data_IF_167321823078
#
_entry.id   IF_167321823078
#
_cell.length_a   1.000
_cell.length_b   1.000
_cell.length_c   1.000
_cell.angle_alpha   90.00
_cell.angle_beta   90.00
_cell.angle_gamma   90.00
#
_symmetry.space_group_name_H-M   'P 1'
#
loop_
_entity.id
_entity.type
_entity.pdbx_description
1 polymer ?
#
# COMPACT_ATOMS: atom_id res chain seq x y z
N UNK A 1 7.95 15.10 -2.56
CA UNK A 1 6.98 16.78 -2.74
C UNK A 1 5.79 15.97 -2.82
N UNK A 2 4.42 16.10 -1.90
CA UNK A 2 4.41 17.11 -0.73
C UNK A 2 3.87 16.47 0.08
N UNK A 3 3.20 15.35 0.48
CA UNK A 3 2.30 14.88 1.26
C UNK A 3 2.54 16.18 2.59
N UNK A 4 3.34 16.24 3.46
CA UNK A 4 3.98 17.04 4.02
C UNK A 4 3.78 18.26 3.83
N UNK A 5 3.74 19.26 2.93
CA UNK A 5 3.13 20.23 2.56
C UNK A 5 1.29 20.54 2.26
N UNK A 6 0.77 19.76 2.23
CA UNK A 6 -0.54 19.68 2.13
C UNK A 6 -1.19 19.41 3.09
N UNK A 7 -0.08 18.61 3.93
CA UNK A 7 -1.00 18.33 5.86
C UNK A 7 -0.29 20.09 6.39
N UNK A 8 0.64 20.69 5.83
CA UNK A 8 1.11 21.63 6.32
C UNK A 8 0.28 22.97 5.77
N UNK A 9 -0.39 22.90 4.54
CA UNK A 9 -1.36 24.06 4.69
C UNK A 9 -2.61 23.88 4.75
N UNK A 10 -3.50 22.65 5.28
CA UNK A 10 -4.38 22.39 5.99
C UNK A 10 -4.04 22.54 7.34
N UNK A 11 -3.06 22.48 7.98
CA UNK A 11 -2.59 23.25 9.42
C UNK A 11 -2.50 24.55 9.51
N UNK A 12 -1.71 25.12 8.75
CA UNK A 12 -2.09 26.78 8.03
C UNK A 12 -3.25 27.31 8.79
N UNK A 13 -3.92 26.73 7.55
CA UNK A 13 -5.61 27.39 7.50
C UNK A 13 -6.16 27.12 8.68
N UNK A 14 -6.42 26.35 9.68
CA UNK A 14 -6.89 25.68 10.80
C UNK A 14 -6.33 26.10 11.81
N UNK A 15 -5.47 26.57 12.17
CA UNK A 15 -4.85 26.63 13.37
C UNK A 15 -4.59 25.51 14.30
N UNK A 16 -3.38 25.35 15.10
CA UNK A 16 -3.79 24.51 16.11
C UNK A 16 -2.20 23.91 16.19
N UNK A 17 -1.97 22.37 16.86
CA UNK A 17 -0.95 21.79 17.26
C UNK A 17 -0.70 20.83 15.87
N UNK A 18 0.45 21.13 14.97
CA UNK A 18 0.71 19.94 14.10
C UNK A 18 0.25 18.21 14.62
N UNK A 19 -0.24 17.64 13.36
CA UNK A 19 -0.75 16.59 13.41
C UNK A 19 0.50 15.43 14.08
N UNK A 20 1.14 15.29 14.97
CA UNK A 20 1.81 14.37 15.64
C UNK A 20 1.32 12.53 15.49
N UNK A 21 2.15 12.20 14.85
CA UNK A 21 1.60 10.40 15.36
C UNK A 21 2.69 9.99 15.76
N UNK A 22 1.81 9.86 16.98
CA UNK A 22 2.61 9.07 18.20
C UNK A 22 2.76 7.50 17.73
N UNK A 23 2.14 6.59 16.99
CA UNK A 23 2.35 5.37 16.58
C UNK A 23 3.13 5.09 15.23
N UNK A 24 3.90 4.42 15.19
CA UNK A 24 4.77 3.72 13.65
C UNK A 24 3.90 2.83 13.09
N UNK A 25 2.43 2.47 13.33
CA UNK A 25 2.00 2.09 12.71
C UNK A 25 0.31 2.38 12.51
N UNK A 26 -0.61 2.39 11.56
CA UNK A 26 -1.64 2.72 12.15
C UNK A 26 -2.21 1.69 10.49
N UNK A 27 -3.62 0.92 11.15
CA UNK A 27 -4.29 0.05 10.46
C UNK A 27 -5.79 0.57 10.42
N UNK A 28 -6.37 0.26 9.30
CA UNK A 28 -7.51 0.79 8.55
C UNK A 28 -7.93 -0.39 7.47
N UNK A 29 -9.25 -1.34 7.76
CA UNK A 29 -9.91 -1.97 7.66
C UNK A 29 -10.33 -0.96 5.75
N UNK A 30 -10.43 -2.15 4.51
CA UNK A 30 -10.37 -1.45 3.05
C UNK A 30 -11.55 -1.02 3.00
N UNK A 31 -12.86 -1.27 3.65
CA UNK A 31 -14.38 -0.13 3.30
C UNK A 31 -14.10 1.47 4.09
N UNK A 32 -13.12 1.34 5.06
CA UNK A 32 -12.84 2.61 5.55
C UNK A 32 -12.08 3.38 4.01
N UNK A 33 -11.00 3.11 3.93
CA UNK A 33 -10.48 3.74 2.64
C UNK A 33 -10.87 3.76 0.89
N UNK A 34 -10.74 4.93 0.75
CA UNK A 34 -10.71 5.03 -1.09
C UNK A 34 -9.81 5.07 -1.43
N UNK A 35 -9.09 4.94 -2.56
CA UNK A 35 -8.37 4.47 -3.64
C UNK A 35 -8.51 6.18 -4.76
N UNK A 36 -7.78 7.00 -4.68
CA UNK A 36 -8.13 8.20 -5.53
C UNK A 36 -7.14 8.64 -6.21
N UNK A 37 -6.76 8.78 -7.68
CA UNK A 37 -5.56 9.63 -8.59
C UNK A 37 -4.11 9.04 -7.75
N UNK A 38 -3.80 7.75 -7.56
CA UNK A 38 -2.44 7.32 -6.98
C UNK A 38 -2.57 7.86 -5.44
N UNK A 39 -3.53 7.95 -4.58
CA UNK A 39 -3.58 8.27 -3.09
C UNK A 39 -4.61 7.71 -2.84
N UNK A 40 -4.57 7.86 -0.97
CA UNK A 40 -5.48 7.31 -0.03
C UNK A 40 -5.71 8.20 0.34
N UNK A 41 -7.59 7.88 0.58
CA UNK A 41 -8.49 8.76 1.34
C UNK A 41 -8.79 7.69 2.81
N UNK A 42 -8.14 8.28 3.75
CA UNK A 42 -8.44 7.47 4.77
C UNK A 42 -9.12 8.65 5.96
N UNK A 43 -9.40 7.57 7.26
CA UNK A 43 -10.16 8.79 8.33
C UNK A 43 -9.09 9.05 9.07
N UNK A 44 -8.65 10.20 9.18
CA UNK A 44 -7.43 10.31 10.21
C UNK A 44 -8.18 11.63 11.15
N UNK A 45 -8.01 11.81 12.43
CA UNK A 45 -8.35 12.63 13.60
C UNK A 45 -9.95 13.33 13.17
N UNK A 46 -10.86 12.33 13.35
CA UNK A 46 -12.53 12.54 12.79
C UNK A 46 -12.58 13.79 11.17
N UNK A 47 -11.45 13.20 10.41
CA UNK A 47 -11.94 13.82 9.29
C UNK A 47 -11.05 12.82 7.71
N UNK A 48 -11.86 13.20 7.01
CA UNK A 48 -11.23 12.31 5.29
C UNK A 48 -10.10 13.29 5.05
N UNK A 49 -8.93 12.49 5.23
CA UNK A 49 -7.55 13.17 4.57
C UNK A 49 -6.50 12.64 3.15
N UNK A 50 -6.60 13.18 2.16
CA UNK A 50 -6.15 12.49 0.87
C UNK A 50 -4.13 12.35 1.47
N UNK A 51 -3.82 11.26 0.86
CA UNK A 51 -2.20 10.53 1.08
C UNK A 51 -1.85 10.57 -0.18
N UNK A 52 -1.29 11.50 -0.92
CA UNK A 52 -0.74 11.19 -1.94
C UNK A 52 0.06 9.88 -2.03
N UNK A 53 0.27 9.07 -3.00
CA UNK A 53 0.89 7.80 -2.80
C UNK A 53 1.95 7.99 -4.39
N UNK A 54 3.48 7.41 -4.00
CA UNK A 54 3.99 7.60 -5.20
C UNK A 54 3.77 5.78 -5.72
N UNK A 55 2.84 5.09 -6.54
CA UNK A 55 3.03 4.21 -6.96
C UNK A 55 3.75 3.62 -8.24
N UNK A 56 4.71 2.90 -8.21
CA UNK A 56 5.85 2.74 -9.19
C UNK A 56 4.84 2.04 -10.39
N UNK A 57 4.65 2.19 -11.51
CA UNK A 57 4.03 1.77 -13.16
C UNK A 57 3.45 0.52 -12.87
N UNK A 58 4.54 -0.52 -12.39
CA UNK A 58 4.59 -2.23 -12.57
C UNK A 58 3.22 -2.22 -11.69
N UNK A 59 3.07 -1.23 -10.66
CA UNK A 59 1.74 -1.62 -9.53
C UNK A 59 0.55 -1.07 -9.93
N UNK A 60 0.24 0.28 -10.89
CA UNK A 60 -0.99 0.57 -10.72
C UNK A 60 -2.06 -0.10 -11.58
N UNK A 61 -2.10 -0.82 -12.31
CA UNK A 61 -2.82 -2.32 -12.40
C UNK A 61 -3.53 -2.96 -11.61
N UNK A 62 -2.57 -2.68 -10.48
CA UNK A 62 -3.43 -3.76 -9.11
C UNK A 62 -4.55 -2.40 -8.55
N UNK A 63 -4.15 -0.86 -8.46
CA UNK A 63 -5.20 -0.74 -7.62
C UNK A 63 -6.91 -0.56 -8.34
N UNK A 64 -6.77 -0.92 -9.28
CA UNK A 64 -8.36 -1.28 -10.29
C UNK A 64 -9.23 -2.48 -9.07
N UNK A 65 -8.52 -3.59 -8.45
CA UNK A 65 -8.85 -4.43 -8.00
C UNK A 65 -9.72 -4.16 -6.35
N UNK A 66 -10.45 -5.24 -5.29
CA UNK A 66 -11.00 -4.82 -4.93
C UNK A 66 -9.56 -4.60 -3.31
N UNK A 67 -9.36 -3.59 -2.83
CA UNK A 67 -8.73 -3.75 -1.79
C UNK A 67 -8.78 -4.07 -0.36
N UNK A 68 -8.05 -4.81 0.21
CA UNK A 68 -8.66 -5.46 1.88
C UNK A 68 -7.79 -4.30 2.36
N UNK A 69 -6.85 -5.02 3.71
CA UNK A 69 -6.14 -4.05 4.46
C UNK A 69 -5.22 -3.24 4.19
N UNK A 70 -5.38 -2.07 4.58
CA UNK A 70 -4.76 -0.96 4.56
C UNK A 70 -3.71 -0.47 5.71
N UNK A 71 -2.51 -0.63 5.77
CA UNK A 71 -1.65 -0.49 6.25
C UNK A 71 -0.45 1.26 6.47
N UNK A 72 -0.68 1.93 7.18
CA UNK A 72 0.24 2.76 7.03
C UNK A 72 1.45 2.64 8.42
N UNK A 73 2.87 2.57 7.61
CA UNK A 73 3.70 2.13 8.84
C UNK A 73 5.04 3.10 8.15
N UNK A 74 5.41 3.36 9.44
CA UNK A 74 6.87 3.75 9.41
C UNK A 74 7.95 2.87 9.01
N UNK A 75 8.88 3.47 8.69
CA UNK A 75 10.43 2.43 7.93
C UNK A 75 11.37 3.79 8.22
N UNK A 76 12.26 3.18 9.28
CA UNK A 76 13.14 4.08 9.37
C UNK A 76 12.52 5.70 9.22
N UNK A 77 13.03 6.33 8.25
CA UNK A 77 12.46 7.60 8.11
C UNK A 77 11.49 8.33 6.82
N UNK A 78 10.86 7.38 6.38
CA UNK A 78 9.66 6.99 5.36
C UNK A 78 8.50 6.21 5.80
N UNK A 79 7.51 6.92 5.07
CA UNK A 79 6.26 6.36 5.55
C UNK A 79 6.11 5.45 4.38
N UNK A 80 5.25 4.37 4.56
CA UNK A 80 4.90 3.64 3.50
C UNK A 80 3.30 3.22 3.65
N UNK A 81 2.29 3.08 2.82
CA UNK A 81 1.43 2.14 2.20
C UNK A 81 1.26 0.96 2.04
N UNK A 82 1.28 -0.26 3.37
CA UNK A 82 0.91 -1.02 2.19
C UNK A 82 -0.81 -1.64 2.34
N UNK A 83 -1.01 -1.72 0.88
CA UNK A 83 -2.41 -2.17 0.89
C UNK A 83 -2.33 -3.61 0.23
N UNK A 84 -3.47 -4.30 0.59
CA UNK A 84 -4.07 -5.50 0.60
C UNK A 84 -4.66 -5.15 -0.94
N UNK A 85 -4.40 -6.12 -1.67
CA UNK A 85 -5.16 -6.07 -3.01
C UNK A 85 -5.35 -7.24 -3.39
N UNK A 86 -6.90 -7.82 -3.40
CA UNK A 86 -7.66 -9.46 -4.01
C UNK A 86 -7.58 -9.14 -5.50
N UNK A 87 -6.31 -10.28 -6.43
CA UNK A 87 -6.08 -9.71 -7.30
C UNK A 87 -6.99 -11.67 -7.76
N UNK A 88 -8.06 -11.75 -8.90
CA UNK A 88 -8.73 -12.65 -9.52
C UNK A 88 -7.68 -14.04 -9.93
N UNK A 89 -7.65 -15.01 -9.51
CA UNK A 89 -6.61 -16.40 -10.06
C UNK A 89 -6.88 -15.94 -11.53
N UNK A 90 -5.55 -16.41 -12.30
CA UNK A 90 -5.54 -16.47 -13.87
C UNK A 90 -6.14 -17.75 -13.91
N UNK A 91 -7.20 -18.45 -15.10
CA UNK A 91 -6.92 -19.35 -15.71
C UNK A 91 -5.32 -20.26 -15.81
N UNK A 92 -5.42 -21.92 -15.41
CA UNK A 92 -4.68 -22.44 -15.60
C UNK A 92 -3.92 -22.37 -16.78
N UNK A 93 -2.46 -21.88 -17.03
CA UNK A 93 -1.98 -22.18 -18.01
C UNK A 93 -1.79 -23.36 -17.88
N UNK A 94 -1.78 -24.17 -19.32
CA UNK A 94 -1.95 -25.60 -20.01
C UNK A 94 -0.32 -25.80 -20.49
N UNK A 95 0.38 -26.50 -19.22
CA UNK A 95 1.54 -26.88 -19.49
C UNK A 95 2.35 -26.69 -20.56
N UNK A 96 3.47 -25.49 -20.79
CA UNK A 96 4.02 -25.67 -22.03
C UNK A 96 5.49 -26.91 -21.75
N UNK A 97 5.80 -26.83 -20.64
CA UNK A 97 6.78 -27.92 -20.21
C UNK A 97 6.88 -28.18 -18.74
N UNK A 98 8.06 -29.27 -18.30
CA UNK A 98 8.37 -29.38 -16.96
C UNK A 98 9.80 -28.83 -16.27
N UNK A 99 9.45 -28.13 -15.49
CA UNK A 99 10.28 -27.75 -14.37
C UNK A 99 10.51 -28.86 -13.30
N UNK A 100 11.90 -29.30 -13.07
CA UNK A 100 11.89 -30.46 -12.32
C UNK A 100 12.52 -29.51 -10.81
N UNK A 101 11.84 -29.48 -10.08
CA UNK A 101 12.04 -28.76 -8.81
C UNK A 101 12.65 -29.76 -7.20
N UNK A 102 13.65 -29.67 -7.26
CA UNK A 102 14.53 -30.53 -5.71
C UNK A 102 14.97 -29.31 -4.73
N UNK A 103 13.58 -29.86 -3.48
CA UNK A 103 13.98 -29.06 -2.32
C UNK A 103 14.77 -29.82 -1.15
N UNK A 104 15.94 -29.92 -1.61
CA UNK A 104 16.61 -30.12 -0.57
C UNK A 104 17.00 -29.38 0.50
N UNK A 105 16.99 -30.42 1.75
CA UNK A 105 16.90 -29.86 2.84
C UNK A 105 18.64 -28.36 3.11
N UNK A 106 19.30 -28.49 1.97
CA UNK A 106 20.47 -28.04 2.48
C UNK A 106 21.08 -27.06 0.64
N UNK A 107 20.51 -27.67 -0.50
CA UNK A 107 20.06 -26.86 -2.00
C UNK A 107 18.90 -26.91 -2.62
N UNK A 108 18.73 -25.24 -3.26
CA UNK A 108 17.62 -25.19 -4.22
C UNK A 108 18.42 -25.94 -5.52
N UNK A 109 17.56 -26.67 -6.28
CA UNK A 109 18.26 -27.17 -7.66
C UNK A 109 17.11 -26.96 -8.71
N UNK A 110 17.24 -26.30 -9.84
CA UNK A 110 16.46 -26.53 -11.08
C UNK A 110 16.94 -26.85 -12.24
N UNK A 111 16.20 -27.75 -12.73
CA UNK A 111 16.56 -28.27 -14.04
C UNK A 111 15.57 -28.16 -14.99
N UNK A 112 16.14 -27.50 -16.05
CA UNK A 112 15.07 -27.44 -17.36
C UNK A 112 15.59 -28.43 -18.59
#
# INVERSE_FOLDING_TARGET
MNLAIEIYRSWIKNGGEFPEFHSDVIYFKGVDVRIENNGLVVPLMGRRVYLPLYVPKKYKKYLQYKHGRVIIKRIDKDWYALISVNVPEKEPIKPIGTIGVDLGYYNLLVAS
#
